data_IF_153161532731
#
_entry.id   IF_153161532731
#
_cell.length_a   1.000
_cell.length_b   1.000
_cell.length_c   1.000
_cell.angle_alpha   90.00
_cell.angle_beta   90.00
_cell.angle_gamma   90.00
#
_symmetry.space_group_name_H-M   'P 1'
#
loop_
_entity.id
_entity.type
_entity.pdbx_description
1 polymer ?
#
# COMPACT_ATOMS: atom_id res chain seq x y z
N UNK A 1 2.12 -10.02 -70.45
CA UNK A 1 3.04 -9.23 -69.49
C UNK A 1 1.56 -8.72 -68.41
N UNK A 2 1.68 -9.41 -67.40
CA UNK A 2 0.85 -9.34 -66.30
C UNK A 2 1.58 -8.66 -65.64
N UNK A 3 1.87 -7.47 -64.77
CA UNK A 3 2.66 -7.06 -63.82
C UNK A 3 1.28 -7.76 -62.42
N UNK A 4 1.23 -8.03 -61.50
CA UNK A 4 1.02 -8.35 -60.25
C UNK A 4 1.98 -7.90 -59.16
N UNK A 5 0.93 -6.40 -58.93
CA UNK A 5 0.93 -5.61 -57.71
C UNK A 5 0.80 -5.84 -56.38
N UNK A 6 2.02 -6.50 -55.51
CA UNK A 6 2.39 -6.57 -54.31
C UNK A 6 1.86 -5.91 -53.23
N UNK A 7 0.65 -5.57 -52.72
CA UNK A 7 0.20 -4.25 -51.74
C UNK A 7 1.04 -4.99 -50.46
N UNK A 8 1.98 -4.24 -50.21
CA UNK A 8 2.52 -4.43 -48.58
C UNK A 8 1.30 -3.82 -47.59
N UNK A 9 1.11 -4.98 -46.87
CA UNK A 9 -0.23 -4.56 -45.66
C UNK A 9 0.71 -4.06 -44.42
N UNK A 10 0.99 -2.82 -44.64
CA UNK A 10 1.89 -2.53 -43.11
C UNK A 10 0.99 -2.67 -41.81
N UNK A 11 1.35 -4.09 -41.15
CA UNK A 11 0.13 -4.03 -39.78
C UNK A 11 1.26 -3.15 -38.90
N UNK A 12 -0.18 -2.13 -38.28
CA UNK A 12 0.33 -1.21 -37.47
C UNK A 12 0.42 -1.99 -35.82
N UNK A 13 1.17 -2.05 -35.37
CA UNK A 13 1.20 -2.29 -33.81
C UNK A 13 0.84 -1.63 -32.56
N UNK A 14 -0.39 -1.17 -32.43
CA UNK A 14 -0.38 -0.74 -31.00
C UNK A 14 -0.41 -1.48 -30.52
N UNK A 15 1.22 -0.63 -29.33
CA UNK A 15 1.41 -1.26 -28.11
C UNK A 15 0.73 -0.21 -27.30
N UNK A 16 -0.48 -0.61 -26.88
CA UNK A 16 -1.40 -0.39 -25.28
C UNK A 16 -0.23 -0.37 -23.93
N UNK A 17 -0.25 0.69 -23.62
CA UNK A 17 0.68 0.94 -23.06
C UNK A 17 -0.16 0.61 -21.40
N UNK A 18 -0.08 -0.37 -20.99
CA UNK A 18 -0.95 -0.51 -19.54
C UNK A 18 -0.25 0.65 -18.68
N UNK A 19 -1.25 1.69 -17.81
CA UNK A 19 -0.64 2.32 -16.93
C UNK A 19 -1.35 1.58 -15.91
N UNK A 20 0.12 0.92 -15.31
CA UNK A 20 0.31 0.06 -13.70
C UNK A 20 0.06 1.40 -13.17
N UNK A 21 -0.48 1.32 -12.14
CA UNK A 21 -1.44 2.11 -11.16
C UNK A 21 0.04 2.17 -10.13
N UNK A 22 0.54 3.55 -10.28
CA UNK A 22 1.60 3.82 -9.47
C UNK A 22 1.72 4.17 -8.27
N UNK A 23 2.35 4.03 -7.04
CA UNK A 23 2.27 3.77 -5.53
C UNK A 23 2.42 5.48 -5.82
N UNK A 24 1.57 5.92 -5.11
CA UNK A 24 2.05 7.33 -4.72
C UNK A 24 2.37 7.74 -3.49
N UNK A 25 3.48 7.86 -2.87
CA UNK A 25 3.77 8.43 -1.96
C UNK A 25 3.22 9.55 -0.92
N UNK A 26 3.16 10.60 -2.03
CA UNK A 26 2.50 11.90 -1.64
C UNK A 26 0.81 11.96 -1.17
N UNK A 27 0.01 10.92 -2.00
CA UNK A 27 -0.96 10.12 -1.52
C UNK A 27 -1.36 9.59 -0.52
N UNK A 28 -0.37 8.86 -0.07
CA UNK A 28 -0.28 7.82 1.07
C UNK A 28 0.36 8.74 2.63
N UNK A 29 0.81 9.66 2.40
CA UNK A 29 1.70 10.65 3.51
C UNK A 29 -0.06 11.72 3.72
N UNK A 30 -1.04 12.13 2.46
CA UNK A 30 -1.96 12.52 3.19
C UNK A 30 -3.43 11.57 4.04
N UNK A 31 -2.92 10.13 3.11
CA UNK A 31 -4.14 9.06 3.91
C UNK A 31 -3.73 9.14 5.28
N UNK A 32 -2.30 9.31 5.67
CA UNK A 32 -1.52 8.65 6.77
C UNK A 32 -1.94 9.87 8.05
N UNK A 33 -1.68 11.06 7.77
CA UNK A 33 -2.19 12.34 8.07
C UNK A 33 -3.39 12.06 8.82
N UNK A 34 -4.26 12.48 7.98
CA UNK A 34 -5.62 12.14 8.11
C UNK A 34 -6.03 10.61 9.23
N UNK A 35 -5.49 9.29 9.07
CA UNK A 35 -6.00 7.91 9.26
C UNK A 35 -5.67 7.46 10.49
N UNK A 36 -3.98 7.68 10.29
CA UNK A 36 -3.51 7.09 11.20
C UNK A 36 -2.16 8.64 12.10
N UNK A 37 -2.13 9.44 12.27
CA UNK A 37 -1.43 10.47 12.83
C UNK A 37 -2.17 10.42 14.23
N UNK A 38 -3.41 11.20 14.10
CA UNK A 38 -4.06 11.05 15.92
C UNK A 38 -3.59 9.79 16.56
N UNK A 39 -3.34 8.63 16.29
CA UNK A 39 -2.68 7.63 16.99
C UNK A 39 -1.73 7.19 16.75
N UNK A 40 -0.52 7.10 15.89
CA UNK A 40 1.13 7.02 15.74
C UNK A 40 2.13 8.27 15.76
N UNK A 41 1.52 9.57 15.58
CA UNK A 41 1.72 10.70 15.37
C UNK A 41 2.21 11.39 14.08
N UNK A 42 2.40 12.33 13.99
CA UNK A 42 3.30 13.02 13.26
C UNK A 42 4.19 12.53 12.33
N UNK A 43 5.00 11.93 13.30
CA UNK A 43 6.60 11.51 13.05
C UNK A 43 6.52 10.13 13.02
N UNK A 44 5.13 9.51 13.13
CA UNK A 44 4.93 8.05 13.15
C UNK A 44 5.87 6.91 14.51
N UNK A 45 5.80 7.86 15.58
CA UNK A 45 6.74 6.93 16.72
C UNK A 45 5.67 6.48 17.34
N UNK A 46 4.95 6.14 17.21
CA UNK A 46 3.15 5.66 18.33
C UNK A 46 2.99 6.94 19.24
N UNK A 47 3.05 8.04 19.14
CA UNK A 47 3.19 9.01 20.22
C UNK A 47 2.23 10.20 19.49
N UNK A 48 1.21 9.62 18.89
CA UNK A 48 0.09 10.81 18.55
C UNK A 48 -0.84 11.23 19.60
N UNK A 49 -1.60 11.77 19.39
CA UNK A 49 -2.52 12.60 20.58
C UNK A 49 -3.35 12.21 21.07
N UNK A 50 -3.11 10.55 20.91
CA UNK A 50 -4.76 9.54 21.17
C UNK A 50 -4.03 8.99 22.08
N UNK A 51 -2.26 8.66 21.85
CA UNK A 51 -1.81 7.62 22.21
C UNK A 51 -1.88 7.25 23.98
N UNK A 52 -1.74 8.10 24.79
CA UNK A 52 -1.61 8.50 26.07
C UNK A 52 -2.89 8.14 26.94
N UNK A 53 -4.01 7.48 25.67
CA UNK A 53 -5.17 7.23 26.69
C UNK A 53 -5.67 5.84 26.19
N UNK A 54 -4.87 5.10 25.13
CA UNK A 54 -4.75 4.06 24.89
C UNK A 54 -4.44 3.21 25.60
N UNK A 55 -5.52 1.90 25.57
CA UNK A 55 -4.69 0.70 26.88
C UNK A 55 -3.14 0.32 26.02
N UNK A 56 -3.48 -0.41 24.64
CA UNK A 56 -2.42 -0.86 24.28
C UNK A 56 -1.58 0.64 23.27
N UNK A 57 -0.36 0.53 23.50
CA UNK A 57 0.82 1.77 22.92
C UNK A 57 0.79 1.82 21.17
N UNK A 58 0.34 2.50 20.45
CA UNK A 58 0.45 2.28 18.78
C UNK A 58 2.02 2.18 18.60
N UNK A 59 2.07 1.43 17.73
CA UNK A 59 3.38 0.68 16.95
C UNK A 59 4.33 1.99 17.02
N UNK A 60 5.50 1.89 16.91
CA UNK A 60 6.58 2.63 15.92
C UNK A 60 6.40 2.18 14.86
N UNK A 61 6.29 3.10 13.75
CA UNK A 61 5.72 2.89 12.46
C UNK A 61 7.27 3.14 11.68
N UNK A 62 8.51 3.68 12.12
CA UNK A 62 9.10 3.79 11.22
C UNK A 62 10.66 2.77 11.72
N UNK A 63 10.15 1.71 12.77
CA UNK A 63 11.28 0.56 13.32
C UNK A 63 10.32 -0.49 12.33
N UNK A 64 9.38 -0.67 11.46
CA UNK A 64 8.90 -1.65 10.63
C UNK A 64 9.93 -2.41 10.02
N UNK A 65 10.83 -2.52 9.20
CA UNK A 65 12.14 -2.86 8.38
C UNK A 65 12.84 -3.67 9.65
N UNK A 66 13.05 -5.18 9.21
CA UNK A 66 13.90 -6.19 9.83
C UNK A 66 14.73 -6.79 9.07
N UNK A 67 16.22 -6.77 9.62
CA UNK A 67 16.82 -7.91 8.70
C UNK A 67 16.67 -7.28 6.72
N UNK A 68 16.51 -5.67 6.79
CA UNK A 68 16.35 -5.32 5.38
C UNK A 68 15.06 -5.27 4.66
N UNK A 69 14.17 -6.14 5.54
CA UNK A 69 12.61 -6.56 4.93
C UNK A 69 11.86 -5.70 5.98
N UNK A 70 11.25 -5.14 4.67
CA UNK A 70 9.79 -4.22 5.43
C UNK A 70 8.77 -5.31 5.12
N UNK A 71 7.73 -5.24 6.03
CA UNK A 71 7.13 -6.42 6.21
C UNK A 71 5.42 -6.10 5.67
N UNK A 72 5.27 -6.17 4.28
CA UNK A 72 4.73 -5.57 3.72
C UNK A 72 3.14 -6.23 3.31
N UNK A 73 3.43 -7.70 3.86
CA UNK A 73 1.84 -8.55 3.42
C UNK A 73 1.10 -8.67 5.42
N UNK A 74 2.47 -8.29 5.77
CA UNK A 74 1.48 -7.93 7.63
C UNK A 74 0.76 -6.60 7.82
N UNK A 75 1.64 -5.60 7.30
CA UNK A 75 1.38 -4.14 7.21
C UNK A 75 -0.18 -4.17 5.94
N UNK A 76 -0.15 -4.45 5.13
CA UNK A 76 -1.85 -4.69 4.64
C UNK A 76 -2.34 -5.15 5.30
N UNK A 77 -2.55 -6.61 6.07
CA UNK A 77 -3.37 -6.95 6.71
C UNK A 77 -3.67 -6.29 8.10
N UNK A 78 -2.54 -5.43 8.37
CA UNK A 78 -3.17 -5.13 9.54
C UNK A 78 -4.22 -3.98 9.17
N UNK A 79 -3.87 -3.31 8.12
CA UNK A 79 -4.54 -2.17 7.86
C UNK A 79 -6.12 -2.55 7.10
N UNK A 80 -5.99 -3.21 6.49
CA UNK A 80 -7.15 -4.17 6.01
C UNK A 80 -8.40 -4.73 6.77
N UNK A 81 -8.05 -5.18 7.95
CA UNK A 81 -8.55 -6.21 8.69
C UNK A 81 -8.07 -7.86 8.11
N UNK A 82 -7.47 -7.92 7.51
CA UNK A 82 -7.19 -9.65 6.98
C UNK A 82 -6.40 -10.35 8.33
N UNK A 83 -5.48 -9.68 9.29
CA UNK A 83 -4.63 -10.07 9.83
C UNK A 83 -5.30 -11.36 11.18
N UNK A 84 -5.22 -12.56 11.04
CA UNK A 84 -5.89 -13.52 11.56
C UNK A 84 -5.47 -13.09 13.11
N UNK A 85 -4.57 -12.48 13.79
CA UNK A 85 -4.92 -11.77 15.18
C UNK A 85 -5.38 -11.49 15.80
N UNK A 86 -6.28 -10.70 14.84
CA UNK A 86 -7.24 -9.48 15.07
C UNK A 86 -8.72 -9.82 15.05
N UNK A 87 -8.58 -11.33 14.49
CA UNK A 87 -10.14 -11.80 14.75
C UNK A 87 -10.85 -11.90 15.66
N UNK A 88 -10.13 -11.21 16.89
CA UNK A 88 -11.07 -11.66 18.39
C UNK A 88 -10.67 -9.64 18.76
N UNK A 89 -10.68 -8.64 17.87
CA UNK A 89 -10.48 -7.39 17.73
C UNK A 89 -9.12 -6.89 17.89
N UNK A 90 -9.30 -5.99 17.75
CA UNK A 90 -8.09 -5.07 17.10
C UNK A 90 -7.89 -3.33 18.01
N UNK A 91 -6.98 -3.08 18.98
CA UNK A 91 -6.99 -1.83 19.43
C UNK A 91 -6.80 -0.80 18.41
N UNK A 92 -6.11 -1.30 16.92
CA UNK A 92 -6.22 -0.73 15.85
C UNK A 92 -7.56 -0.75 14.84
N UNK A 93 -8.17 0.23 14.51
CA UNK A 93 -9.18 0.56 13.85
C UNK A 93 -8.94 -0.64 12.42
N UNK A 94 -9.93 -1.15 11.55
CA UNK A 94 -10.06 -2.00 10.77
C UNK A 94 -10.17 -0.76 9.20
N UNK A 95 -9.57 -0.68 8.80
CA UNK A 95 -9.59 0.31 7.33
C UNK A 95 -9.61 -0.18 5.69
N UNK A 96 -9.74 -1.39 6.44
CA UNK A 96 -10.20 -2.28 4.73
C UNK A 96 -11.47 -1.39 4.35
N UNK A 97 -12.61 -1.67 4.73
CA UNK A 97 -14.23 -1.06 4.05
C UNK A 97 -14.52 0.51 3.79
N UNK A 98 -12.76 1.11 4.51
CA UNK A 98 -13.29 2.53 4.45
C UNK A 98 -11.90 2.36 3.16
N UNK A 99 -11.19 1.96 2.65
CA UNK A 99 -10.43 2.00 1.09
C UNK A 99 -11.27 1.06 0.67
N UNK A 100 -11.90 0.52 -0.08
CA UNK A 100 -12.89 -0.13 -0.72
C UNK A 100 -12.38 1.11 -2.24
N UNK A 101 -13.16 -0.05 -3.34
CA UNK A 101 -13.42 0.32 -4.64
C UNK A 101 -11.96 1.02 -5.68
N UNK A 102 -10.97 0.21 -5.10
CA UNK A 102 -9.86 0.42 -6.34
C UNK A 102 -9.08 -0.25 -6.53
N UNK A 103 -9.47 -1.95 -6.15
CA UNK A 103 -8.70 -2.73 -6.20
C UNK A 103 -7.44 -2.92 -6.91
N UNK A 104 -6.48 -3.42 -6.22
CA UNK A 104 -5.35 -3.35 -6.94
C UNK A 104 -4.04 -4.62 -6.61
N UNK A 105 -3.50 -4.86 -6.95
CA UNK A 105 -2.09 -5.64 -6.27
C UNK A 105 -0.56 -4.95 -6.57
N UNK A 106 0.09 -5.23 -4.64
CA UNK A 106 1.69 -5.15 -4.61
C UNK A 106 1.92 -6.73 -4.56
N UNK A 107 3.29 -6.30 -4.30
CA UNK A 107 4.50 -7.49 -3.92
C UNK A 107 4.75 -7.29 -2.39
N UNK A 108 4.58 -8.86 -1.99
CA UNK A 108 5.17 -8.62 -0.55
C UNK A 108 6.17 -8.85 -0.29
N UNK A 109 7.34 -9.11 0.44
CA UNK A 109 8.77 -9.06 0.99
C UNK A 109 9.12 -10.73 0.13
N UNK A 110 8.45 -11.82 -0.28
CA UNK A 110 8.87 -12.45 -1.25
C UNK A 110 8.75 -12.73 -2.24
N UNK A 111 8.10 -11.54 -2.58
CA UNK A 111 7.71 -11.24 -4.10
C UNK A 111 6.23 -11.84 -4.53
N UNK A 112 5.28 -12.41 -3.46
CA UNK A 112 4.07 -12.34 -4.13
C UNK A 112 3.00 -11.68 -4.08
N UNK A 113 2.33 -12.15 -4.95
CA UNK A 113 1.28 -10.67 -5.25
C UNK A 113 0.03 -10.73 -4.09
N UNK A 114 0.00 -9.89 -3.58
CA UNK A 114 -1.19 -9.77 -2.59
C UNK A 114 -2.46 -8.63 -2.74
N UNK A 115 -3.51 -9.24 -3.25
CA UNK A 115 -4.64 -7.89 -3.58
C UNK A 115 -4.89 -7.07 -2.27
N UNK A 116 -5.40 -5.94 -2.79
CA UNK A 116 -5.36 -4.60 -1.86
C UNK A 116 -6.22 -3.49 -2.74
N UNK A 117 -6.26 -2.91 -2.31
CA UNK A 117 -6.88 -1.22 -2.54
C UNK A 117 -5.87 -0.51 -3.03
N UNK A 118 -5.86 0.80 -3.45
CA UNK A 118 -4.40 1.57 -4.04
C UNK A 118 -4.68 2.42 -2.84
N UNK A 119 -5.28 3.09 -1.90
CA UNK A 119 -5.31 3.67 -0.64
C UNK A 119 -4.15 2.93 0.00
N UNK A 120 -4.46 1.48 -0.05
CA UNK A 120 -3.65 1.03 0.76
C UNK A 120 -1.73 0.85 0.07
N UNK A 121 -2.28 0.51 -1.23
CA UNK A 121 -0.81 0.58 -1.90
C UNK A 121 0.18 1.70 -1.22
N UNK A 122 -0.86 3.06 -1.74
CA UNK A 122 -0.17 4.41 -1.57
C UNK A 122 0.73 4.71 -0.24
N UNK A 123 -0.53 3.98 1.37
CA UNK A 123 0.16 4.29 2.32
C UNK A 123 1.05 3.28 2.50
N UNK A 124 1.55 1.92 2.40
CA UNK A 124 2.67 1.42 2.10
C UNK A 124 3.80 1.90 1.60
N UNK A 125 3.48 2.33 -0.01
CA UNK A 125 4.50 3.37 -0.29
C UNK A 125 4.79 4.03 0.43
N UNK A 126 4.39 4.81 1.61
CA UNK A 126 4.47 6.21 2.56
C UNK A 126 5.08 5.64 3.57
N UNK A 127 5.02 4.30 4.30
CA UNK A 127 5.57 3.83 5.29
C UNK A 127 6.94 3.65 5.04
N UNK A 128 7.32 2.91 3.89
CA UNK A 128 8.44 2.33 3.36
C UNK A 128 9.74 3.64 3.30
N UNK A 129 9.10 4.84 3.03
CA UNK A 129 10.01 5.88 3.39
C UNK A 129 10.32 6.38 4.59
N UNK A 130 9.62 5.73 5.56
CA UNK A 130 9.42 6.56 6.84
C UNK A 130 10.89 5.71 7.59
N UNK A 131 11.03 4.61 7.33
CA UNK A 131 11.90 3.39 7.88
C UNK A 131 13.20 3.81 7.70
N UNK A 132 13.98 3.46 9.03
CA UNK A 132 15.65 4.18 9.05
C UNK A 132 15.81 5.42 9.58
N UNK A 133 14.95 6.34 9.68
CA UNK A 133 14.75 7.51 10.15
C UNK A 133 15.18 8.04 11.48
#
# INVERSE_FOLDING_TARGET
MKWSKLGTVSAMLIMSVQCAAAQDVQTGAELYQHYCATCHGIDAMGQGPMAGVLIIQPTDLTELTKDGRFPTARVVARIDGRDPLVSHGSPMPVYGPYFEGQDTSMKTEEGQPILTSQPIVDLVAYLKTLQGN
#
